data_IF_497452014752
#
_entry.id   IF_497452014752
#
_cell.length_a   1.000
_cell.length_b   1.000
_cell.length_c   1.000
_cell.angle_alpha   90.00
_cell.angle_beta   90.00
_cell.angle_gamma   90.00
#
_symmetry.space_group_name_H-M   'P 1'
#
loop_
_entity.id
_entity.type
_entity.pdbx_description
1 polymer ?
#
# COMPACT_ATOMS: atom_id res chain seq x y z
N UNK A 1 -5.85 17.08 -13.20
CA UNK A 1 -4.84 17.40 -12.15
C UNK A 1 -4.86 16.15 -11.11
N UNK A 2 -4.12 15.08 -11.03
CA UNK A 2 -4.18 14.13 -10.66
C UNK A 2 -4.19 14.53 -9.10
N UNK A 3 -4.85 14.02 -8.07
CA UNK A 3 -5.58 14.48 -6.96
C UNK A 3 -5.30 13.12 -5.87
N UNK A 4 -5.37 11.75 -6.34
CA UNK A 4 -4.52 11.23 -5.27
C UNK A 4 -4.73 9.81 -6.03
N UNK A 5 -4.50 9.07 -5.83
CA UNK A 5 -3.47 7.36 -6.17
C UNK A 5 -3.61 6.58 -4.98
N UNK A 6 -4.05 5.07 -5.85
CA UNK A 6 -4.11 4.02 -4.81
C UNK A 6 -2.48 3.41 -5.20
N UNK A 7 -2.05 2.52 -4.57
CA UNK A 7 -1.35 1.60 -4.79
C UNK A 7 -1.70 0.79 -3.94
N UNK A 8 -1.99 -0.56 -4.93
CA UNK A 8 -2.56 -1.90 -4.24
C UNK A 8 -1.03 -3.13 -4.56
N UNK A 9 -1.11 -3.51 -3.37
CA UNK A 9 0.18 -5.34 -3.63
C UNK A 9 -0.95 -6.33 -3.25
N UNK A 10 -1.20 -6.93 -3.94
CA UNK A 10 -2.01 -8.55 -3.59
C UNK A 10 -0.40 -9.51 -3.81
N UNK A 11 -0.68 -10.60 -3.10
CA UNK A 11 -0.51 -11.94 -3.06
C UNK A 11 -1.35 -12.92 -1.98
N UNK A 12 -0.29 -13.85 -1.77
CA UNK A 12 -0.98 -14.85 -0.68
C UNK A 12 -0.09 -14.48 0.84
N UNK A 13 -1.58 -14.84 1.72
CA UNK A 13 -0.71 -14.36 2.72
C UNK A 13 0.04 -15.21 3.43
N UNK A 14 0.78 -16.76 2.66
CA UNK A 14 1.28 -17.47 3.23
C UNK A 14 2.81 -17.50 2.52
N UNK A 15 2.70 -16.29 1.71
CA UNK A 15 3.98 -15.59 0.99
C UNK A 15 4.48 -14.69 2.01
N UNK A 16 3.45 -13.64 1.68
CA UNK A 16 3.92 -12.48 2.06
C UNK A 16 4.34 -12.42 3.74
N UNK A 17 5.48 -11.67 3.36
CA UNK A 17 6.36 -11.69 4.84
C UNK A 17 5.77 -10.40 5.73
N UNK A 18 4.56 -11.12 6.48
CA UNK A 18 4.24 -10.14 6.98
C UNK A 18 4.45 -9.02 8.10
N UNK A 19 5.45 -10.40 8.91
CA UNK A 19 6.55 -9.48 9.92
C UNK A 19 6.90 -8.76 9.69
N UNK A 20 7.54 -8.31 8.59
CA UNK A 20 8.32 -7.35 8.45
C UNK A 20 7.75 -6.11 7.90
N UNK A 21 6.46 -6.19 7.29
CA UNK A 21 5.33 -5.51 6.94
C UNK A 21 4.93 -4.63 8.03
N UNK A 22 4.43 -5.32 8.79
CA UNK A 22 3.88 -4.82 10.24
C UNK A 22 4.97 -3.81 10.36
N UNK A 23 6.14 -4.81 10.88
CA UNK A 23 7.10 -3.74 11.56
C UNK A 23 7.35 -1.95 10.75
N UNK A 24 7.72 -2.31 9.47
CA UNK A 24 7.84 -1.18 8.62
C UNK A 24 6.51 -0.20 8.78
N UNK A 25 4.95 -0.58 8.61
CA UNK A 25 4.54 0.39 8.98
C UNK A 25 3.99 0.90 10.19
N UNK A 26 4.34 0.01 11.12
CA UNK A 26 4.02 0.72 12.80
C UNK A 26 4.96 1.29 13.60
N UNK A 27 6.37 1.94 12.64
CA UNK A 27 7.65 2.76 12.49
C UNK A 27 6.83 3.56 12.99
N UNK A 28 6.13 4.70 12.33
CA UNK A 28 5.62 6.27 12.49
C UNK A 28 4.03 5.93 12.44
N UNK A 29 3.22 5.32 12.79
CA UNK A 29 1.93 5.43 12.37
C UNK A 29 1.41 6.65 13.46
N UNK A 30 0.08 7.13 13.12
CA UNK A 30 -0.34 7.90 13.88
C UNK A 30 -1.63 7.42 14.07
N UNK A 31 -2.77 6.53 13.80
CA UNK A 31 -3.68 5.65 14.37
C UNK A 31 -3.38 4.63 13.72
N UNK A 32 -4.20 3.57 14.27
CA UNK A 32 -3.83 2.09 14.27
C UNK A 32 -4.93 1.38 14.32
N UNK A 33 -6.15 0.57 13.85
CA UNK A 33 -7.31 -0.55 14.21
C UNK A 33 -7.17 -1.52 13.06
N UNK A 34 -8.30 -2.30 13.85
CA UNK A 34 -9.49 -3.01 13.32
C UNK A 34 -10.51 -2.99 13.16
N UNK A 35 -10.94 -2.81 11.34
CA UNK A 35 -11.82 -2.81 11.00
C UNK A 35 -12.64 -3.94 11.26
N UNK A 36 -11.82 -4.98 11.08
CA UNK A 36 -12.28 -6.54 11.09
C UNK A 36 -11.44 -7.03 11.43
N UNK A 37 -11.60 -8.21 12.75
CA UNK A 37 -12.37 -8.65 13.63
C UNK A 37 -12.73 -7.03 14.26
N UNK A 38 -14.13 -5.83 14.53
CA UNK A 38 -14.39 -5.23 15.55
C UNK A 38 -13.63 -5.54 16.43
N UNK A 39 -13.79 -4.51 17.51
CA UNK A 39 -13.62 -4.62 18.64
C UNK A 39 -12.20 -4.89 19.39
N UNK A 40 -11.43 -5.25 18.20
CA UNK A 40 -9.74 -5.87 18.88
C UNK A 40 -8.67 -4.94 19.74
N UNK A 41 -8.91 -5.26 20.75
CA UNK A 41 -7.82 -4.52 21.89
C UNK A 41 -6.52 -4.67 21.73
N UNK A 42 -5.82 -4.16 21.39
CA UNK A 42 -4.65 -4.59 21.20
C UNK A 42 -3.87 -3.55 21.74
N UNK A 43 -1.83 -3.77 22.58
CA UNK A 43 -1.20 -3.32 23.39
C UNK A 43 0.43 -2.92 23.14
N UNK A 44 0.64 -4.23 22.28
CA UNK A 44 1.75 -5.06 21.23
C UNK A 44 1.48 -5.34 20.19
N UNK A 45 2.86 -4.98 19.70
CA UNK A 45 3.26 -5.46 17.93
C UNK A 45 2.52 -7.14 17.87
N UNK A 46 2.84 -7.91 18.79
CA UNK A 46 2.44 -9.08 18.99
C UNK A 46 1.20 -9.70 19.01
N UNK A 47 0.39 -8.66 19.97
CA UNK A 47 -0.96 -8.74 19.86
C UNK A 47 -1.87 -8.62 18.42
N UNK A 48 -1.44 -7.74 17.42
CA UNK A 48 -1.69 -7.73 15.95
C UNK A 48 -1.04 -8.63 15.55
N UNK A 49 0.44 -9.11 15.96
CA UNK A 49 0.27 -10.30 14.92
C UNK A 49 -0.48 -11.91 15.48
N UNK A 50 -1.09 -12.00 16.23
CA UNK A 50 -1.53 -12.75 16.49
C UNK A 50 -3.28 -12.64 16.06
N UNK A 51 -3.34 -11.57 16.33
CA UNK A 51 -4.61 -11.35 15.33
C UNK A 51 -4.49 -11.92 13.69
N UNK A 52 -3.76 -11.97 13.47
CA UNK A 52 -3.01 -12.13 11.89
C UNK A 52 -3.25 -13.87 11.40
N UNK A 53 -2.85 -14.45 12.98
CA UNK A 53 -3.06 -16.24 13.15
C UNK A 53 -4.06 -16.43 13.39
N UNK A 54 -4.93 -15.80 13.60
CA UNK A 54 -6.51 -16.79 13.99
C UNK A 54 -7.32 -17.02 12.83
N UNK A 55 -6.84 -17.09 11.74
CA UNK A 55 -7.42 -17.33 10.00
C UNK A 55 -8.98 -16.90 10.04
N UNK A 56 -9.07 -15.71 10.86
CA UNK A 56 -10.33 -14.99 10.36
C UNK A 56 -10.09 -14.08 9.31
N UNK A 57 -11.28 -13.16 8.73
CA UNK A 57 -11.00 -12.20 7.55
C UNK A 57 -10.67 -10.83 8.76
N UNK A 58 -9.69 -10.37 8.40
CA UNK A 58 -9.28 -9.51 8.68
C UNK A 58 -9.05 -7.76 7.95
N UNK A 59 -9.27 -6.92 8.56
CA UNK A 59 -9.12 -5.49 7.91
C UNK A 59 -8.75 -4.46 8.88
N UNK A 60 -7.39 -4.42 8.32
CA UNK A 60 -6.79 -3.85 9.38
C UNK A 60 -5.98 -1.89 8.76
N UNK A 61 -6.24 -1.17 9.40
CA UNK A 61 -5.90 0.08 9.05
C UNK A 61 -4.79 1.01 9.96
N UNK A 62 -3.85 1.81 9.50
CA UNK A 62 -2.76 2.14 9.78
C UNK A 62 -3.21 3.51 9.10
N UNK A 63 -2.91 4.49 9.96
CA UNK A 63 -2.63 5.87 9.13
C UNK A 63 -1.22 6.53 9.71
N UNK A 64 -0.31 6.41 8.77
CA UNK A 64 1.23 7.28 8.94
C UNK A 64 1.22 8.50 8.71
N UNK A 65 2.07 8.69 9.77
CA UNK A 65 2.82 10.22 9.49
C UNK A 65 3.50 10.62 8.35
N UNK A 66 4.40 9.45 7.96
CA UNK A 66 4.58 9.55 6.27
C UNK A 66 5.33 8.11 6.64
N UNK A 67 4.92 8.15 5.29
CA UNK A 67 6.06 6.74 4.17
C UNK A 67 7.13 7.37 3.46
N UNK A 68 8.79 6.58 4.13
CA UNK A 68 9.85 6.60 2.92
C UNK A 68 9.64 6.31 1.71
N UNK A 69 9.94 7.34 0.96
CA UNK A 69 9.46 6.90 -0.65
C UNK A 69 11.01 6.92 -0.96
N UNK A 70 12.19 6.18 -1.27
CA UNK A 70 13.45 6.57 -2.04
C UNK A 70 14.09 7.61 -1.19
N UNK A 71 13.73 8.27 -0.18
CA UNK A 71 14.11 8.85 0.88
C UNK A 71 13.32 10.82 0.63
N UNK A 72 12.58 10.38 0.02
CA UNK A 72 11.14 11.41 0.04
C UNK A 72 9.81 10.76 1.47
N UNK A 73 9.60 11.87 2.19
CA UNK A 73 8.63 11.97 3.11
C UNK A 73 7.51 12.06 2.31
N UNK A 74 6.17 10.75 2.22
CA UNK A 74 5.18 10.90 1.71
C UNK A 74 4.01 11.40 3.01
N UNK A 75 3.73 12.38 3.42
CA UNK A 75 3.52 12.53 4.78
C UNK A 75 1.68 11.96 4.43
N UNK A 76 0.76 11.83 5.38
CA UNK A 76 -0.61 10.89 5.45
C UNK A 76 -0.56 10.31 4.98
N UNK A 77 -0.57 9.43 4.48
CA UNK A 77 -0.85 7.81 4.01
C UNK A 77 -1.52 7.15 4.48
N UNK A 78 -2.55 6.99 4.03
CA UNK A 78 -3.93 5.56 4.97
C UNK A 78 -2.92 4.28 4.25
N UNK A 79 -2.83 3.36 4.76
CA UNK A 79 -2.66 1.92 4.53
C UNK A 79 -3.72 1.24 5.25
N UNK A 80 -4.41 0.47 4.10
CA UNK A 80 -5.18 -0.82 4.63
C UNK A 80 -4.63 -2.22 4.22
N UNK A 81 -4.79 -3.05 5.19
CA UNK A 81 -4.35 -4.49 5.01
C UNK A 81 -5.11 -5.35 5.48
N UNK A 82 -5.74 -6.14 4.17
CA UNK A 82 -7.14 -7.04 3.91
C UNK A 82 -5.82 -8.55 4.25
N UNK A 83 -6.86 -9.44 4.90
CA UNK A 83 -6.36 -10.67 4.90
C UNK A 83 -8.13 -11.44 4.83
N UNK A 84 -8.07 -12.28 3.48
CA UNK A 84 -9.33 -13.04 3.13
C UNK A 84 -8.95 -14.10 2.37
N UNK A 85 -9.61 -15.72 2.71
CA UNK A 85 -9.53 -16.74 2.14
C UNK A 85 -7.74 -16.76 1.78
N UNK A 86 -6.48 -16.74 2.58
CA UNK A 86 -5.24 -17.15 2.10
C UNK A 86 -4.52 -15.63 1.04
N UNK A 87 -5.74 -14.74 0.97
CA UNK A 87 -5.23 -13.84 0.24
C UNK A 87 -4.78 -12.65 1.04
N UNK A 88 -3.78 -11.74 0.71
CA UNK A 88 -3.41 -10.54 1.61
C UNK A 88 -3.85 -9.32 0.41
N UNK A 89 -4.20 -8.07 1.02
CA UNK A 89 -4.10 -7.28 0.00
C UNK A 89 -3.59 -5.80 0.71
N UNK A 90 -2.62 -4.95 0.36
CA UNK A 90 -2.17 -4.15 0.63
C UNK A 90 -2.61 -2.56 -0.01
N UNK A 91 -3.09 -1.97 0.49
CA UNK A 91 -4.10 -0.27 0.13
C UNK A 91 -3.21 0.46 0.68
N UNK A 92 -2.54 1.19 -0.18
CA UNK A 92 -1.87 2.18 0.07
C UNK A 92 -1.93 3.72 -0.37
N UNK A 93 -2.93 4.52 0.04
CA UNK A 93 -3.52 5.76 -0.39
C UNK A 93 -3.04 7.03 -0.07
N UNK A 94 -2.51 8.25 -1.15
CA UNK A 94 -1.77 9.47 -0.69
C UNK A 94 -2.12 10.35 -1.57
N UNK A 95 -1.67 11.54 -1.60
CA UNK A 95 -1.70 12.89 -2.34
C UNK A 95 -0.67 12.91 -3.33
N UNK A 96 -1.17 12.66 -4.76
CA UNK A 96 -0.03 12.42 -5.82
C UNK A 96 0.97 14.04 -5.81
N UNK A 97 0.42 14.74 -5.23
CA UNK A 97 1.59 15.83 -5.25
C UNK A 97 2.56 15.82 -4.04
N UNK A 98 2.21 14.85 -3.41
CA UNK A 98 3.02 14.84 -1.89
C UNK A 98 4.66 14.08 -2.35
N UNK A 99 4.61 13.38 -3.70
CA UNK A 99 6.06 13.28 -4.31
C UNK A 99 6.70 14.26 -5.20
N UNK A 100 6.32 15.76 -4.58
CA UNK A 100 7.41 17.18 -4.91
C UNK A 100 7.79 16.75 -6.09
N UNK A 101 7.42 15.88 -7.36
CA UNK A 101 8.03 15.94 -8.79
C UNK A 101 7.65 16.98 -9.39
N UNK A 102 8.67 17.86 -10.66
CA UNK A 102 8.05 18.65 -11.49
C UNK A 102 7.20 18.04 -12.45
N UNK A 103 7.56 16.47 -13.13
CA UNK A 103 7.22 15.92 -13.60
C UNK A 103 6.31 14.62 -13.43
N UNK A 104 4.92 14.52 -14.09
CA UNK A 104 3.80 13.32 -13.40
C UNK A 104 4.35 12.12 -14.09
N UNK A 105 5.34 12.27 -15.23
CA UNK A 105 5.07 10.98 -15.62
C UNK A 105 6.85 10.14 -14.66
N UNK A 106 7.89 11.45 -14.67
CA UNK A 106 8.73 11.22 -13.96
C UNK A 106 8.43 10.77 -12.15
N UNK A 107 7.65 11.51 -11.77
CA UNK A 107 7.01 10.60 -10.63
C UNK A 107 6.60 9.29 -10.27
N UNK A 108 5.58 9.03 -11.67
CA UNK A 108 4.88 7.64 -11.94
C UNK A 108 6.24 6.71 -11.80
N UNK A 109 7.11 6.75 -12.45
CA UNK A 109 8.36 5.97 -13.25
C UNK A 109 9.15 5.83 -12.09
N UNK A 110 9.54 6.51 -10.92
CA UNK A 110 9.54 6.67 -9.83
C UNK A 110 9.06 5.83 -8.35
N UNK A 111 7.62 5.77 -8.47
CA UNK A 111 6.41 5.15 -7.90
C UNK A 111 6.99 3.73 -7.99
N UNK A 112 7.03 3.41 -10.10
CA UNK A 112 6.94 1.99 -9.86
C UNK A 112 8.28 1.62 -9.78
N UNK A 113 9.56 1.95 -9.87
CA UNK A 113 10.91 1.70 -9.27
C UNK A 113 10.56 0.74 -7.44
N UNK A 114 9.95 1.86 -6.59
CA UNK A 114 9.29 1.69 -5.50
C UNK A 114 8.67 0.71 -5.37
N UNK A 115 7.79 0.91 -5.55
CA UNK A 115 6.82 -0.42 -5.94
C UNK A 115 7.30 -1.52 -6.07
N UNK A 116 8.45 -1.88 -6.98
CA UNK A 116 9.11 -2.70 -7.15
C UNK A 116 9.57 -3.47 -6.25
N UNK A 117 10.37 -2.50 -5.70
CA UNK A 117 10.98 -2.62 -4.60
C UNK A 117 10.01 -3.28 -3.09
N UNK A 118 9.31 -2.72 -2.89
CA UNK A 118 8.71 -2.89 -1.90
C UNK A 118 8.09 -4.56 -1.94
N UNK A 119 7.54 -4.58 -3.54
CA UNK A 119 6.75 -6.00 -3.97
C UNK A 119 7.94 -6.76 -3.82
N UNK A 120 9.15 -6.88 -3.50
CA UNK A 120 10.37 -8.03 -3.84
C UNK A 120 10.72 -7.79 -2.41
N UNK A 121 10.65 -6.66 -1.60
CA UNK A 121 11.17 -6.86 -0.28
C UNK A 121 10.38 -7.66 0.37
N UNK A 122 9.01 -7.34 0.78
CA UNK A 122 7.46 -7.83 1.20
C UNK A 122 7.46 -9.45 0.72
N UNK A 123 7.72 -9.79 -0.52
CA UNK A 123 7.50 -10.88 -1.87
C UNK A 123 5.70 -10.75 -2.06
N UNK A 124 5.01 -9.39 -2.07
CA UNK A 124 4.08 -9.18 -2.78
C UNK A 124 4.18 -9.83 -4.53
N UNK A 125 2.55 -11.00 -4.98
CA UNK A 125 2.87 -11.37 -6.10
C UNK A 125 2.67 -10.35 -7.50
N UNK A 126 2.11 -9.81 -6.81
CA UNK A 126 1.29 -8.29 -7.91
C UNK A 126 1.64 -7.11 -7.17
N UNK A 127 1.32 -6.14 -8.03
CA UNK A 127 1.60 -4.52 -7.85
C UNK A 127 0.54 -3.71 -8.84
N UNK A 128 -0.02 -2.83 -8.41
CA UNK A 128 -1.03 -1.53 -9.43
C UNK A 128 -0.73 -0.33 -8.87
N UNK A 129 -0.43 0.39 -9.16
CA UNK A 129 -0.83 1.86 -9.37
C UNK A 129 -2.39 2.24 -10.07
N UNK A 130 -3.33 2.81 -9.56
CA UNK A 130 -4.12 3.53 -10.35
C UNK A 130 -4.96 4.53 -9.75
N UNK A 131 -5.66 5.25 -10.59
CA UNK A 131 -6.58 6.31 -9.63
C UNK A 131 -7.44 6.13 -8.93
N UNK A 132 -7.71 7.10 -7.71
CA UNK A 132 -8.20 6.84 -6.70
C UNK A 132 -9.57 6.32 -7.50
N UNK A 133 -10.33 5.28 -6.43
CA UNK A 133 -11.33 4.47 -6.58
C UNK A 133 -11.62 4.25 -8.52
N UNK A 134 -10.01 3.76 -9.09
CA UNK A 134 -10.16 3.82 -10.44
C UNK A 134 -10.69 1.95 -10.75
N UNK A 135 -11.24 1.87 -11.82
CA UNK A 135 -11.87 0.77 -12.15
C UNK A 135 -10.14 -0.61 -12.99
N UNK A 136 -10.74 -1.71 -13.48
CA UNK A 136 -9.26 -2.40 -13.77
C UNK A 136 -8.26 -1.38 -15.63
N UNK A 137 -9.32 -0.19 -15.93
CA UNK A 137 -8.68 0.16 -16.99
C UNK A 137 -8.24 1.43 -16.72
N UNK A 138 -7.98 1.60 -15.01
CA UNK A 138 -7.78 2.62 -14.75
C UNK A 138 -6.41 3.03 -14.06
N UNK A 139 -5.78 2.59 -14.56
CA UNK A 139 -4.09 2.28 -13.87
C UNK A 139 -3.00 3.40 -14.71
N UNK A 140 -2.02 3.71 -13.73
CA UNK A 140 -0.76 4.28 -14.47
C UNK A 140 0.30 2.74 -14.92
N UNK A 141 0.41 1.97 -14.08
CA UNK A 141 1.36 0.98 -14.19
C UNK A 141 0.74 -0.83 -13.29
N UNK A 142 1.09 -1.63 -13.49
CA UNK A 142 0.98 -2.76 -12.93
C UNK A 142 2.60 -3.39 -13.11
N UNK A 143 2.22 -4.67 -12.26
CA UNK A 143 3.30 -5.54 -12.41
C UNK A 143 3.84 -6.05 -14.11
N UNK A 144 3.08 -5.91 -15.23
CA UNK A 144 3.17 -6.74 -16.32
C UNK A 144 3.59 -5.24 -16.81
N UNK A 145 3.66 -3.92 -16.40
CA UNK A 145 3.59 -3.10 -16.96
C UNK A 145 3.20 -1.39 -17.46
N UNK A 146 3.54 -0.68 -18.42
CA UNK A 146 2.85 0.61 -18.24
C UNK A 146 1.31 0.05 -18.39
N UNK A 147 0.58 1.04 -17.39
CA UNK A 147 -0.88 0.95 -17.93
C UNK A 147 -1.99 2.17 -18.95
N UNK A 148 -3.29 2.06 -19.43
CA UNK A 148 -3.46 2.67 -20.25
C UNK A 148 -3.89 4.69 -19.52
N UNK A 149 -3.70 4.94 -17.98
CA UNK A 149 -3.14 6.26 -17.78
C UNK A 149 -2.10 7.15 -17.59
N UNK A 150 -0.92 6.30 -18.44
CA UNK A 150 0.64 6.61 -18.08
C UNK A 150 0.49 7.80 -19.27
N UNK A 151 -0.33 7.25 -20.25
CA UNK A 151 -0.17 8.43 -21.59
C UNK A 151 -1.39 9.29 -21.49
N UNK A 152 -2.03 9.79 -20.74
CA UNK A 152 -2.67 11.01 -20.16
C UNK A 152 -1.61 12.07 -19.46
N UNK A 153 -0.70 11.61 -18.62
CA UNK A 153 -0.12 12.68 -18.09
C UNK A 153 1.09 13.08 -18.68
N UNK A 154 0.87 14.47 -18.73
CA UNK A 154 1.82 15.64 -19.10
C UNK A 154 3.37 15.50 -18.45
N UNK A 155 4.21 16.15 -19.80
CA UNK A 155 5.10 16.19 -19.40
C UNK A 155 5.72 17.06 -17.76
#
# INVERSE_FOLDING_TARGET
MITAIDIIFDGKSSIVDLHSLLEALLVKFRDVYFNEPEDVEFTTHEDIINVFKSEVHIDFVVSLNELNMFGIAIPDVFANLGVYNGEIELLLFFDFKDLDFSDYKASIDHLRIWTTEFQNKFKFEYVRCQIDNGNEDEYYFDSHGIGPCYNFLDK
#
